data_IF_104629646702
#
_entry.id   IF_104629646702
#
_cell.length_a   1.000
_cell.length_b   1.000
_cell.length_c   1.000
_cell.angle_alpha   90.00
_cell.angle_beta   90.00
_cell.angle_gamma   90.00
#
_symmetry.space_group_name_H-M   'P 1'
#
loop_
_entity.id
_entity.type
_entity.pdbx_description
1 polymer ?
#
# COMPACT_ATOMS: atom_id res chain seq x y z
N UNK A 1 4.42 -19.91 17.17
CA UNK A 1 3.62 -19.19 16.22
C UNK A 1 4.68 -19.59 14.84
N UNK A 2 4.73 -20.54 13.91
CA UNK A 2 5.34 -20.77 12.81
C UNK A 2 5.83 -19.69 12.29
N UNK A 3 7.09 -19.91 11.64
CA UNK A 3 7.86 -18.88 10.72
C UNK A 3 7.13 -18.78 9.54
N UNK A 4 7.07 -19.87 9.19
CA UNK A 4 6.46 -20.32 7.59
C UNK A 4 4.88 -20.39 7.33
N UNK A 5 3.87 -19.97 6.25
CA UNK A 5 2.71 -20.46 6.77
C UNK A 5 2.46 -21.97 6.45
N UNK A 6 1.50 -22.32 6.73
CA UNK A 6 0.79 -23.71 7.01
C UNK A 6 -0.81 -23.66 6.17
N UNK A 7 -1.07 -25.04 6.12
CA UNK A 7 -2.49 -24.84 6.01
C UNK A 7 -3.33 -24.48 6.52
N UNK A 8 -3.70 -24.02 7.93
CA UNK A 8 -4.18 -23.54 8.98
C UNK A 8 -3.96 -22.43 9.20
N UNK A 9 -2.96 -21.62 8.93
CA UNK A 9 -2.73 -20.45 9.66
C UNK A 9 -1.52 -19.72 9.01
N UNK A 10 -1.24 -18.47 8.77
CA UNK A 10 0.12 -18.11 8.56
C UNK A 10 1.06 -17.28 9.23
N UNK A 11 1.66 -17.38 8.81
CA UNK A 11 2.93 -17.20 9.58
C UNK A 11 3.80 -16.42 9.91
N UNK A 12 4.26 -16.09 11.29
CA UNK A 12 5.02 -14.89 11.71
C UNK A 12 5.73 -13.96 10.59
N UNK A 13 6.01 -14.16 9.49
CA UNK A 13 6.76 -13.16 8.28
C UNK A 13 5.82 -12.90 7.34
N UNK A 14 4.28 -13.52 7.21
CA UNK A 14 3.32 -13.10 6.21
C UNK A 14 2.83 -11.94 7.17
N UNK A 15 2.50 -11.96 8.69
CA UNK A 15 1.67 -11.73 9.50
C UNK A 15 2.60 -10.38 9.88
N UNK A 16 4.44 -10.33 10.03
CA UNK A 16 4.68 -9.23 9.97
C UNK A 16 4.88 -8.25 8.92
N UNK A 17 4.78 -8.70 7.24
CA UNK A 17 4.31 -7.90 6.13
C UNK A 17 3.10 -7.36 6.07
N UNK A 18 2.27 -7.87 6.70
CA UNK A 18 0.55 -7.14 6.52
C UNK A 18 0.58 -6.21 7.33
N UNK A 19 0.84 -6.56 9.14
CA UNK A 19 0.86 -5.62 9.87
C UNK A 19 1.59 -3.90 9.71
N UNK A 20 2.84 -4.35 9.39
CA UNK A 20 3.67 -3.25 8.89
C UNK A 20 3.06 -2.33 7.83
N UNK A 21 3.09 -3.06 6.75
CA UNK A 21 2.16 -2.66 5.83
C UNK A 21 0.94 -1.81 5.70
N UNK A 22 -0.09 -2.68 6.81
CA UNK A 22 -1.46 -1.77 6.99
C UNK A 22 -0.68 -0.77 7.95
N UNK A 23 0.00 -0.78 8.85
CA UNK A 23 0.26 0.79 9.68
C UNK A 23 1.02 1.60 9.14
N UNK A 24 1.60 1.11 8.13
CA UNK A 24 2.88 2.24 7.32
C UNK A 24 1.26 3.08 6.29
N UNK A 25 0.52 2.44 6.11
CA UNK A 25 -0.67 2.82 4.81
C UNK A 25 -1.48 3.64 5.83
N UNK A 26 -1.67 2.86 6.52
CA UNK A 26 -2.70 3.97 8.12
C UNK A 26 -2.22 5.29 8.15
N UNK A 27 -0.98 5.34 8.55
CA UNK A 27 0.10 5.66 8.93
C UNK A 27 0.42 6.91 7.58
N UNK A 28 0.15 7.04 6.78
CA UNK A 28 0.26 7.96 5.16
C UNK A 28 -0.90 8.53 4.97
N UNK A 29 -1.73 7.96 5.46
CA UNK A 29 -3.31 8.85 5.03
C UNK A 29 -3.40 9.78 6.28
N UNK A 30 -3.05 8.99 7.46
CA UNK A 30 -3.35 9.97 8.77
C UNK A 30 -2.27 11.22 8.24
N UNK A 31 -1.09 11.13 8.13
CA UNK A 31 -0.32 12.28 8.28
C UNK A 31 -1.16 13.48 6.75
N UNK A 32 -1.47 13.04 5.32
CA UNK A 32 -1.78 13.85 4.60
C UNK A 32 -3.07 14.51 4.73
N UNK A 33 -4.16 13.49 5.46
CA UNK A 33 -4.99 14.22 5.95
C UNK A 33 -4.70 15.06 7.03
N UNK A 34 -4.27 15.05 7.76
CA UNK A 34 -3.60 16.08 8.64
C UNK A 34 -3.01 17.33 8.14
N UNK A 35 -2.38 17.24 6.98
CA UNK A 35 -2.07 17.97 6.09
C UNK A 35 -3.34 19.15 5.34
N UNK A 36 -4.16 18.16 4.92
CA UNK A 36 -5.38 18.85 3.98
C UNK A 36 -6.26 19.21 5.12
N UNK A 37 -6.41 19.00 6.34
CA UNK A 37 -7.50 19.95 7.05
C UNK A 37 -6.91 20.38 8.37
N UNK A 38 -5.65 20.92 8.53
CA UNK A 38 -4.78 21.04 9.33
C UNK A 38 -3.66 22.16 9.13
N UNK A 39 -3.31 21.92 7.81
CA UNK A 39 -2.61 22.85 7.50
C UNK A 39 -2.87 23.35 5.51
N UNK A 40 -1.83 24.54 5.65
CA UNK A 40 -1.93 25.07 4.16
C UNK A 40 -0.65 24.19 3.37
N UNK A 41 -1.45 23.57 2.40
CA UNK A 41 -0.69 22.62 1.96
C UNK A 41 0.63 23.20 0.55
N UNK A 42 0.32 24.22 0.53
CA UNK A 42 1.40 25.62 -0.34
C UNK A 42 2.09 26.36 0.31
N UNK A 43 2.48 26.30 2.05
CA UNK A 43 3.05 26.50 3.10
C UNK A 43 4.68 25.09 2.85
N UNK A 44 5.73 26.33 3.21
CA UNK A 44 6.56 25.48 3.46
C UNK A 44 7.01 25.13 4.44
N UNK A 45 6.37 24.99 5.60
CA UNK A 45 5.98 24.21 7.04
C UNK A 45 5.30 22.92 6.54
N UNK A 46 4.52 22.77 5.52
CA UNK A 46 3.78 21.67 5.00
C UNK A 46 4.83 20.52 4.56
N UNK A 47 6.00 20.95 4.13
CA UNK A 47 6.84 20.22 3.24
C UNK A 47 7.60 18.78 4.00
N UNK A 48 7.64 19.48 5.19
CA UNK A 48 8.41 18.09 6.47
C UNK A 48 7.38 17.41 6.87
N UNK A 49 6.34 17.38 7.07
CA UNK A 49 5.10 16.58 7.25
C UNK A 49 4.73 15.82 6.06
N UNK A 50 4.51 16.75 4.56
CA UNK A 50 4.86 15.91 3.06
C UNK A 50 5.88 14.86 3.40
N UNK A 51 6.88 14.85 3.58
CA UNK A 51 7.95 14.25 3.34
C UNK A 51 7.87 12.97 4.55
N UNK A 52 7.14 13.06 5.17
CA UNK A 52 6.74 11.67 6.32
C UNK A 52 5.62 11.14 5.58
N UNK A 53 4.81 11.81 4.64
CA UNK A 53 3.97 10.80 4.09
C UNK A 53 4.45 9.78 3.01
N UNK A 54 5.69 10.78 2.26
CA UNK A 54 6.49 10.32 0.93
C UNK A 54 7.24 9.25 1.12
N UNK A 55 7.91 9.43 2.73
CA UNK A 55 9.06 8.25 3.50
C UNK A 55 7.91 6.54 3.45
N UNK A 56 6.63 7.05 4.25
CA UNK A 56 5.76 6.04 4.57
C UNK A 56 5.26 5.51 3.13
N UNK A 57 5.19 6.19 2.03
CA UNK A 57 4.99 5.72 1.35
C UNK A 57 5.51 4.75 0.36
N UNK A 58 7.39 5.12 0.38
CA UNK A 58 8.20 4.28 -0.09
C UNK A 58 8.62 3.01 0.56
N UNK A 59 8.49 2.98 1.95
CA UNK A 59 8.09 1.78 2.77
C UNK A 59 7.23 0.81 2.46
N UNK A 60 5.50 1.29 2.11
CA UNK A 60 4.42 0.46 1.62
C UNK A 60 5.30 0.21 -0.05
N UNK A 61 5.82 0.97 -0.44
CA UNK A 61 6.24 0.22 -2.49
C UNK A 61 7.15 -0.92 -1.91
N UNK A 62 8.16 -0.75 -1.33
CA UNK A 62 9.27 -1.40 -0.86
C UNK A 62 9.19 -2.53 -0.41
N UNK A 63 7.98 -2.99 0.66
CA UNK A 63 7.72 -3.57 1.07
C UNK A 63 7.02 -4.55 0.06
N UNK A 64 6.27 -4.67 -0.92
CA UNK A 64 5.38 -5.06 -1.88
C UNK A 64 6.35 -6.31 -2.64
N UNK A 65 6.94 -5.91 -3.10
CA UNK A 65 8.23 -6.88 -3.60
C UNK A 65 8.78 -8.49 -3.07
N UNK A 66 9.09 -8.28 -1.71
CA UNK A 66 9.22 -9.44 -0.66
C UNK A 66 8.07 -10.11 -0.25
N UNK A 67 6.50 -9.25 0.14
CA UNK A 67 5.92 -9.42 0.66
C UNK A 67 5.04 -10.77 -0.74
N UNK A 68 5.05 -10.20 -1.97
CA UNK A 68 4.53 -11.19 -3.04
C UNK A 68 5.43 -11.98 -3.16
N UNK A 69 6.98 -12.17 -3.37
CA UNK A 69 7.23 -12.99 -3.34
C UNK A 69 7.63 -14.49 -2.33
N UNK A 70 6.99 -13.88 -1.21
CA UNK A 70 6.85 -14.28 -0.27
C UNK A 70 5.60 -15.10 0.08
N UNK A 71 4.88 -14.41 -0.27
CA UNK A 71 3.39 -15.27 -1.13
C UNK A 71 3.41 -15.99 -2.31
N UNK A 72 4.31 -15.94 -3.04
CA UNK A 72 4.66 -17.14 -4.18
C UNK A 72 5.15 -18.45 -3.64
N UNK A 73 6.30 -17.93 -2.82
CA UNK A 73 7.20 -19.87 -2.51
C UNK A 73 6.54 -20.18 -1.30
N UNK A 74 5.26 -19.51 -0.28
CA UNK A 74 4.69 -19.88 0.65
C UNK A 74 3.62 -20.62 0.43
N UNK A 75 3.20 -21.63 0.99
CA UNK A 75 1.47 -22.20 1.04
C UNK A 75 0.66 -21.18 1.42
N UNK A 76 -0.37 -20.95 0.78
CA UNK A 76 -1.23 -19.85 1.50
C UNK A 76 -2.37 -21.06 1.95
N UNK A 77 -2.78 -20.48 3.80
CA UNK A 77 -4.03 -21.25 4.23
C UNK A 77 -4.95 -21.29 3.70
N UNK A 78 -5.41 -22.35 3.90
CA UNK A 78 -6.99 -22.94 3.25
C UNK A 78 -8.17 -21.89 3.44
N UNK A 79 -8.99 -21.15 2.58
CA UNK A 79 -9.71 -20.28 2.66
C UNK A 79 -11.03 -20.95 2.92
N UNK A 80 -12.13 -20.57 4.27
CA UNK A 80 -13.11 -21.17 4.61
C UNK A 80 -14.47 -19.84 3.29
N UNK A 81 -14.45 -20.88 2.13
CA UNK A 81 -15.03 -20.07 1.26
C UNK A 81 -17.02 -20.65 0.96
N UNK A 82 -17.71 -20.12 1.39
CA UNK A 82 -19.19 -20.93 1.10
C UNK A 82 -19.52 -20.94 0.13
N UNK A 83 -18.92 -20.04 -1.13
CA UNK A 83 -19.09 -20.77 -2.44
C UNK A 83 -17.83 -20.08 -3.62
N UNK A 84 -18.40 -20.70 -4.62
CA UNK A 84 -17.29 -19.88 -6.17
C UNK A 84 -16.93 -18.37 -5.98
N UNK A 85 -18.36 -17.53 -5.82
CA UNK A 85 -18.43 -16.36 -5.79
C UNK A 85 -17.63 -15.46 -4.46
N UNK A 86 -17.81 -15.97 -3.34
CA UNK A 86 -17.07 -16.07 -2.80
C UNK A 86 -15.54 -15.93 -2.68
N UNK A 87 -15.16 -17.10 -3.52
CA UNK A 87 -13.78 -17.07 -3.52
C UNK A 87 -13.24 -16.55 -4.62
N UNK A 88 -13.91 -15.86 -5.87
CA UNK A 88 -13.80 -15.42 -6.55
C UNK A 88 -13.47 -13.99 -5.97
N UNK A 89 -14.54 -13.00 -5.28
CA UNK A 89 -14.49 -12.03 -4.76
C UNK A 89 -13.29 -11.66 -3.74
N UNK A 90 -12.91 -12.95 -3.16
CA UNK A 90 -11.81 -12.69 -2.09
C UNK A 90 -10.42 -12.35 -2.85
N UNK A 91 -10.36 -13.52 -3.88
CA UNK A 91 -9.13 -13.43 -4.82
C UNK A 91 -8.96 -12.23 -5.36
N UNK A 92 -10.09 -11.45 -6.16
CA UNK A 92 -10.12 -9.78 -6.68
C UNK A 92 -9.68 -8.79 -5.81
N UNK A 93 -10.37 -8.81 -4.41
CA UNK A 93 -10.05 -8.16 -3.34
C UNK A 93 -8.59 -8.04 -2.91
N UNK A 94 -7.66 -8.89 -3.30
CA UNK A 94 -6.55 -9.55 -2.32
C UNK A 94 -5.67 -8.99 -3.62
N UNK A 95 -6.00 -9.20 -5.06
CA UNK A 95 -5.32 -8.68 -5.91
C UNK A 95 -5.49 -6.92 -6.64
N UNK A 96 -6.91 -6.49 -6.20
CA UNK A 96 -6.79 -5.48 -6.15
C UNK A 96 -6.22 -4.67 -5.43
N UNK A 97 -5.89 -5.06 -3.62
CA UNK A 97 -4.98 -4.48 -2.96
C UNK A 97 -3.12 -4.52 -3.37
N UNK A 98 -3.05 -5.37 -4.21
CA UNK A 98 -1.41 -5.61 -4.68
C UNK A 98 -1.33 -4.31 -5.71
N UNK A 99 -2.33 -4.11 -6.70
CA UNK A 99 -2.21 -2.89 -7.53
C UNK A 99 -2.39 -1.39 -6.55
N UNK A 100 -2.99 -1.39 -5.68
CA UNK A 100 -2.83 -0.26 -5.00
C UNK A 100 -1.88 -0.27 -4.06
N UNK A 101 -1.05 -1.37 -3.91
CA UNK A 101 0.25 -1.32 -2.57
C UNK A 101 1.34 -0.89 -4.03
N UNK A 102 1.24 -0.83 -5.07
CA UNK A 102 2.28 -0.64 -6.26
C UNK A 102 1.89 0.36 -6.49
N UNK A 103 0.39 0.71 -7.07
CA UNK A 103 0.29 1.93 -7.78
C UNK A 103 0.48 3.52 -7.45
N UNK A 104 0.12 3.55 -5.55
CA UNK A 104 -0.11 4.25 -4.97
C UNK A 104 1.22 4.99 -4.79
N UNK A 105 2.48 4.26 -4.00
CA UNK A 105 3.55 4.40 -3.67
C UNK A 105 4.36 5.31 -5.44
N UNK A 106 4.29 4.08 -6.20
CA UNK A 106 4.63 4.63 -7.82
C UNK A 106 4.38 6.24 -8.52
N UNK A 107 3.15 6.07 -7.96
CA UNK A 107 2.47 7.26 -8.91
C UNK A 107 3.02 8.27 -7.41
N UNK A 108 2.90 8.02 -6.18
CA UNK A 108 3.50 9.46 -5.86
C UNK A 108 4.25 9.68 -5.40
N UNK A 109 5.51 9.02 -6.17
CA UNK A 109 6.93 9.27 -6.57
C UNK A 109 7.31 9.53 -7.59
N UNK A 110 6.77 9.47 -8.91
CA UNK A 110 6.68 10.11 -10.25
C UNK A 110 5.88 11.10 -10.32
N UNK A 111 4.83 11.69 -9.87
CA UNK A 111 4.33 12.71 -9.46
C UNK A 111 4.83 13.63 -8.65
N UNK A 112 5.59 13.58 -7.88
CA UNK A 112 6.24 14.50 -6.85
C UNK A 112 7.15 15.13 -7.42
N UNK A 113 7.18 16.52 -7.23
CA UNK A 113 8.95 17.58 -7.49
C UNK A 113 9.12 17.57 -6.49
N UNK A 114 9.10 16.83 -5.52
CA UNK A 114 9.94 16.96 -4.31
C UNK A 114 10.95 16.31 -3.75
N UNK A 115 12.37 15.91 -3.65
CA UNK A 115 13.25 14.67 -3.43
C UNK A 115 12.66 14.65 -1.38
N UNK A 116 12.40 12.86 -1.31
CA UNK A 116 12.43 12.18 -0.15
C UNK A 116 13.42 11.98 0.55
N UNK A 117 13.50 12.66 1.92
CA UNK A 117 14.21 12.50 2.73
C UNK A 117 14.02 11.69 3.87
N UNK A 118 15.26 10.59 3.65
CA UNK A 118 15.21 9.86 5.03
C UNK A 118 15.94 9.70 5.97
N UNK A 119 16.64 10.87 6.35
CA UNK A 119 17.18 11.73 7.05
C UNK A 119 18.94 11.29 6.93
N UNK A 120 19.04 10.08 6.51
CA UNK A 120 20.23 9.62 6.12
C UNK A 120 21.00 9.55 4.64
N UNK A 121 19.72 9.85 4.22
CA UNK A 121 20.08 9.83 2.26
C UNK A 121 18.48 10.47 1.82
N UNK A 122 18.89 11.29 0.64
CA UNK A 122 17.73 11.51 0.06
C UNK A 122 17.34 10.50 -0.83
N UNK A 123 16.37 10.39 -1.54
CA UNK A 123 15.95 9.81 -2.92
C UNK A 123 15.56 11.32 -3.96
N UNK A 124 16.16 11.63 -4.98
CA UNK A 124 15.97 12.70 -5.58
C UNK A 124 14.59 12.48 -6.05
N UNK A 125 14.25 13.89 -6.79
CA UNK A 125 12.20 13.56 -7.64
C UNK A 125 12.73 12.61 -8.71
N UNK A 126 11.57 12.13 -9.11
CA UNK A 126 11.86 11.77 -10.57
C UNK A 126 12.06 12.17 -11.74
N UNK A 127 11.86 13.98 -11.54
CA UNK A 127 11.91 15.12 -12.76
C UNK A 127 13.57 15.16 -12.69
N UNK A 128 14.65 14.81 -11.89
CA UNK A 128 15.69 14.78 -11.42
C UNK A 128 16.62 13.68 -11.96
N UNK A 129 15.60 12.44 -12.26
CA UNK A 129 16.19 11.03 -12.89
C UNK A 129 16.75 11.25 -14.35
N UNK A 130 17.84 10.24 -14.14
CA UNK A 130 18.46 9.85 -16.06
C UNK A 130 16.98 9.29 -16.46
N UNK A 131 15.78 8.51 -16.07
CA UNK A 131 15.15 8.19 -16.62
C UNK A 131 14.45 8.99 -16.94
N UNK A 132 13.82 10.19 -16.83
CA UNK A 132 12.85 11.25 -16.50
C UNK A 132 13.64 11.99 -17.95
N UNK A 133 14.89 12.50 -18.03
CA UNK A 133 15.72 12.88 -19.41
C UNK A 133 15.58 12.29 -20.08
N UNK A 134 15.64 10.66 -19.88
CA UNK A 134 15.50 10.04 -21.19
C UNK A 134 14.07 10.02 -22.01
N UNK A 135 12.95 10.14 -20.99
CA UNK A 135 11.62 10.51 -21.49
C UNK A 135 11.24 11.69 -22.09
N UNK A 136 12.11 12.98 -21.29
CA UNK A 136 11.92 14.38 -22.53
C UNK A 136 12.95 13.99 -23.54
N UNK A 137 13.72 13.22 -23.53
CA UNK A 137 14.93 13.64 -24.63
C UNK A 137 14.24 13.12 -25.65
N UNK A 138 13.37 11.49 -25.63
CA UNK A 138 13.31 10.73 -26.74
C UNK A 138 11.68 11.10 -27.37
N UNK A 139 11.42 11.51 -26.28
CA UNK A 139 9.88 11.54 -26.72
C UNK A 139 9.23 13.19 -26.88
N UNK A 140 9.66 13.95 -26.32
CA UNK A 140 9.66 15.52 -26.11
C UNK A 140 8.61 16.26 -25.05
N UNK A 141 8.45 14.84 -23.97
CA UNK A 141 7.53 15.09 -22.88
C UNK A 141 7.79 15.75 -21.80
N UNK A 142 7.68 17.17 -21.73
CA UNK A 142 7.79 17.55 -20.61
C UNK A 142 7.50 18.06 -19.48
N UNK A 143 8.54 17.84 -18.01
CA UNK A 143 7.58 17.81 -17.20
C UNK A 143 6.29 18.48 -16.48
N UNK A 144 6.24 19.28 -16.86
CA UNK A 144 4.78 19.93 -17.15
C UNK A 144 3.50 19.37 -17.80
N UNK A 145 4.09 18.72 -18.41
CA UNK A 145 2.82 17.90 -19.40
C UNK A 145 2.84 16.45 -18.72
N UNK A 146 4.00 15.88 -18.61
CA UNK A 146 4.20 14.70 -17.80
C UNK A 146 3.17 14.75 -16.14
N UNK A 147 3.75 15.45 -15.24
CA UNK A 147 3.32 15.16 -13.57
C UNK A 147 2.08 15.15 -14.02
N UNK A 148 0.99 16.31 -14.07
CA UNK A 148 -0.23 16.05 -13.96
C UNK A 148 -1.41 15.03 -14.23
N UNK A 149 -0.95 14.53 -15.15
CA UNK A 149 -1.49 13.12 -15.26
C UNK A 149 -1.34 12.20 -14.28
N UNK A 150 0.05 11.98 -13.72
CA UNK A 150 0.53 10.93 -12.70
C UNK A 150 -0.56 11.52 -11.90
N UNK A 151 0.12 12.81 -10.85
CA UNK A 151 -0.44 13.48 -10.08
C UNK A 151 -1.62 13.12 -9.66
N UNK A 152 -2.62 13.53 -10.82
CA UNK A 152 -3.89 13.12 -10.98
C UNK A 152 -4.60 11.66 -10.64
N UNK A 153 -3.75 10.48 -10.94
CA UNK A 153 -3.96 8.87 -10.57
C UNK A 153 -4.00 9.08 -9.64
N UNK A 154 -2.79 9.41 -8.51
CA UNK A 154 -2.45 9.12 -7.22
C UNK A 154 -3.75 9.83 -6.45
N UNK A 155 -4.26 11.03 -6.58
CA UNK A 155 -5.24 11.80 -6.04
C UNK A 155 -6.68 10.96 -6.22
N UNK A 156 -6.86 10.81 -7.33
CA UNK A 156 -8.56 9.78 -7.59
C UNK A 156 -8.39 8.71 -6.76
N UNK A 157 -7.27 7.83 -7.02
CA UNK A 157 -6.94 6.71 -6.77
C UNK A 157 -6.89 6.48 -4.93
N UNK A 158 -6.54 7.94 -4.71
CA UNK A 158 -5.97 7.50 -2.89
C UNK A 158 -7.04 8.30 -2.57
N UNK A 159 -7.88 9.42 -2.92
CA UNK A 159 -9.17 9.84 -2.10
C UNK A 159 -10.47 8.76 -2.53
N UNK A 160 -10.37 8.02 -3.07
CA UNK A 160 -11.83 6.92 -3.86
C UNK A 160 -11.52 5.66 -3.93
N UNK A 161 -10.72 5.46 -4.54
CA UNK A 161 -10.77 3.77 -4.78
C UNK A 161 -10.38 3.42 -3.86
N UNK A 162 -8.77 3.80 -2.99
CA UNK A 162 -8.52 2.89 -1.79
C UNK A 162 -9.07 2.92 -0.35
N UNK A 163 -10.11 4.21 -0.42
CA UNK A 163 -11.13 3.64 0.70
C UNK A 163 -11.69 3.02 0.57
N UNK A 164 -12.47 2.69 -0.87
CA UNK A 164 -13.57 2.09 -0.93
C UNK A 164 -12.90 0.15 -0.87
N UNK A 165 -12.01 0.06 -1.37
CA UNK A 165 -11.00 -1.34 -1.55
C UNK A 165 -11.00 -1.86 -0.13
N UNK A 166 -9.92 -0.66 0.87
CA UNK A 166 -9.68 -1.25 2.19
C UNK A 166 -11.24 -1.18 3.16
N UNK A 167 -12.25 -0.14 2.59
CA UNK A 167 -12.74 -0.38 3.88
C UNK A 167 -13.60 -1.51 3.46
N UNK A 168 -14.28 -2.23 2.56
CA UNK A 168 -14.77 -3.84 1.58
C UNK A 168 -13.65 -4.88 2.50
N UNK A 169 -12.13 -4.64 2.49
CA UNK A 169 -11.12 -5.49 3.16
C UNK A 169 -11.50 -5.74 4.72
N UNK A 170 -11.34 -4.80 5.17
CA UNK A 170 -11.38 -4.49 6.83
C UNK A 170 -13.23 -5.23 7.26
N UNK A 171 -14.27 -4.45 6.59
CA UNK A 171 -15.52 -5.32 6.44
C UNK A 171 -16.09 -6.48 6.53
N UNK A 172 -15.05 -7.34 5.07
CA UNK A 172 -15.15 -8.48 4.97
C UNK A 172 -14.38 -9.43 6.31
N UNK A 173 -13.50 -8.76 6.49
CA UNK A 173 -12.52 -9.37 7.65
C UNK A 173 -13.48 -9.52 8.99
N UNK A 174 -14.17 -8.25 9.21
CA UNK A 174 -14.79 -8.36 10.24
C UNK A 174 -16.41 -9.25 10.39
N UNK A 175 -16.78 -9.42 9.08
CA UNK A 175 -18.30 -10.15 8.76
C UNK A 175 -17.47 -11.23 9.40
N UNK A 176 -16.54 -11.78 8.67
CA UNK A 176 -15.80 -13.41 8.97
C UNK A 176 -15.54 -13.60 10.23
N UNK A 177 -15.35 -12.46 11.05
CA UNK A 177 -14.91 -12.98 12.56
C UNK A 177 -16.18 -12.53 13.55
N UNK A 178 -16.86 -11.92 13.19
CA UNK A 178 -18.61 -11.97 14.26
C UNK A 178 -19.58 -12.65 13.24
N UNK A 179 -19.74 -12.60 12.13
CA UNK A 179 -21.19 -13.12 11.69
C UNK A 179 -20.68 -14.35 11.51
N UNK A 180 -19.84 -15.00 10.54
CA UNK A 180 -19.14 -16.23 10.01
C UNK A 180 -18.81 -17.04 11.27
N UNK A 181 -18.15 -16.44 12.07
CA UNK A 181 -16.89 -17.17 13.31
C UNK A 181 -15.80 -18.06 12.76
N UNK A 182 -15.40 -17.79 11.54
CA UNK A 182 -14.49 -18.84 10.92
C UNK A 182 -13.06 -18.93 11.21
N UNK A 183 -12.71 -17.78 11.60
CA UNK A 183 -11.21 -18.26 11.92
C UNK A 183 -10.23 -17.13 10.71
N UNK A 184 -10.68 -16.38 10.05
CA UNK A 184 -10.28 -15.90 8.70
C UNK A 184 -9.16 -14.72 9.86
N UNK A 185 -10.19 -13.84 10.20
CA UNK A 185 -9.31 -12.82 10.78
C UNK A 185 -8.03 -12.88 12.11
N UNK A 186 -8.48 -14.29 12.76
CA UNK A 186 -7.38 -14.83 13.77
C UNK A 186 -6.62 -15.38 13.60
N UNK A 187 -6.56 -15.85 12.61
CA UNK A 187 -5.18 -16.29 11.32
C UNK A 187 -4.47 -15.49 10.85
N UNK A 188 -4.73 -14.23 10.83
CA UNK A 188 -3.75 -12.89 10.54
C UNK A 188 -3.79 -12.41 11.95
N UNK A 189 -4.29 -12.41 13.02
CA UNK A 189 -3.66 -11.78 14.19
C UNK A 189 -2.60 -12.17 14.38
N UNK A 190 -1.25 -11.15 15.04
CA UNK A 190 0.23 -11.09 15.86
C UNK A 190 -0.51 -12.13 17.18
N UNK A 191 0.99 -12.70 16.97
CA UNK A 191 1.07 -13.56 18.88
C UNK A 191 -0.42 -15.09 18.87
N UNK A 192 -1.27 -15.53 18.02
CA UNK A 192 -2.14 -16.38 17.74
C UNK A 192 -1.85 -17.87 16.78
N UNK A 193 -1.57 -18.37 17.81
CA UNK A 193 -1.96 -20.06 16.88
C UNK A 193 -3.29 -20.77 16.99
N UNK A 194 -3.68 -21.24 15.89
CA UNK A 194 -4.98 -21.91 15.98
C UNK A 194 -4.47 -23.07 16.56
N UNK A 195 -5.15 -23.02 17.39
CA UNK A 195 -4.68 -24.88 17.97
C UNK A 195 -5.42 -25.53 16.99
#
# INVERSE_FOLDING_TARGET
MPWKNTTMEFGAIAKLFHWTGAAAFIAAYAVVYYVIWFMDDTSPDALPVLNVHWVLGMIVGLSVLPRLLWRLVNVQPDQPHASHAEAWLAHAAHWGLYVLLILMPLTGYIGTDAATDFGAFALPNFRETALFGWIETRWGISWEAFEPPVDAIHHVVGKGIAWIVVALHVAAALFHHVVRRDGVLTRMLPGRSVA
#
